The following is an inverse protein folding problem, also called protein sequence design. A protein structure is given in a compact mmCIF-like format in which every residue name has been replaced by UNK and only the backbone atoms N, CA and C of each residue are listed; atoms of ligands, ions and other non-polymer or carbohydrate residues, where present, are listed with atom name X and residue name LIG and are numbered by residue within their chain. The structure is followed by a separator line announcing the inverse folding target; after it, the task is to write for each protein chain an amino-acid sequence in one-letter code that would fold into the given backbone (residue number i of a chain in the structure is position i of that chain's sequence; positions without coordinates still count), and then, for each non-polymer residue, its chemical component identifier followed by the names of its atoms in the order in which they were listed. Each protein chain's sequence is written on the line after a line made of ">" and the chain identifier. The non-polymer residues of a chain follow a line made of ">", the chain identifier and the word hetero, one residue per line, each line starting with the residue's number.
data_IF_966289965587
#
_entry.id   IF_966289965587
#
_cell.length_a   1.000
_cell.length_b   1.000
_cell.length_c   1.000
_cell.angle_alpha   90.00
_cell.angle_beta   90.00
_cell.angle_gamma   90.00
#
_symmetry.space_group_name_H-M   'P 1'
#
loop_
_entity.id
_entity.type
_entity.pdbx_description
1 polymer ?
#
# COMPACT_ATOMS: atom_id res chain seq x y z
N UNK A 1 13.94 -8.59 -3.14
CA UNK A 1 12.74 -8.26 -2.03
C UNK A 1 12.85 -6.43 -1.94
N UNK A 2 11.92 -5.92 -2.10
CA UNK A 2 12.42 -4.76 -1.55
C UNK A 2 11.06 -4.11 -0.82
N UNK A 3 11.37 -3.89 1.11
CA UNK A 3 10.45 -3.38 1.90
C UNK A 3 10.65 -2.12 2.49
N UNK A 4 9.60 -1.46 3.14
CA UNK A 4 9.56 -0.34 3.84
C UNK A 4 8.57 -0.43 4.38
N UNK A 5 8.55 0.36 5.43
CA UNK A 5 7.76 0.87 6.64
C UNK A 5 7.90 2.40 6.84
N UNK A 6 6.26 2.92 6.85
CA UNK A 6 5.73 4.20 7.24
C UNK A 6 5.30 4.48 8.25
N UNK A 7 5.65 5.13 9.57
CA UNK A 7 4.77 5.99 10.22
C UNK A 7 3.31 7.13 9.65
N UNK A 8 2.06 6.85 9.91
CA UNK A 8 1.40 7.30 9.16
C UNK A 8 1.04 8.86 9.90
N UNK A 9 1.88 8.97 11.68
CA UNK A 9 1.59 10.00 12.24
C UNK A 9 3.13 11.11 11.30
N UNK A 10 3.90 10.71 10.83
CA UNK A 10 4.52 11.60 10.29
C UNK A 10 3.76 12.21 8.82
N UNK A 11 3.25 11.98 8.21
CA UNK A 11 2.60 11.93 7.10
C UNK A 11 1.25 13.25 7.47
N UNK A 12 1.65 14.37 6.44
CA UNK A 12 0.75 15.66 6.28
C UNK A 12 -1.04 15.35 6.07
N UNK A 13 -1.69 16.19 6.44
CA UNK A 13 -3.52 16.17 5.68
C UNK A 13 -2.87 16.38 4.22
N UNK A 14 -1.91 17.08 3.64
CA UNK A 14 -1.98 17.60 2.29
C UNK A 14 -0.91 16.59 1.34
N UNK A 15 -0.07 15.57 2.18
CA UNK A 15 0.48 14.89 1.77
C UNK A 15 -0.50 13.56 1.34
N UNK A 16 -1.24 13.22 2.23
CA UNK A 16 -2.45 12.30 2.11
C UNK A 16 -3.46 12.40 1.16
N UNK A 17 -3.94 13.90 1.18
CA UNK A 17 -4.51 14.40 -0.08
C UNK A 17 -4.23 14.02 -1.62
N UNK A 18 -3.11 14.57 -1.68
CA UNK A 18 -2.03 14.41 -2.81
C UNK A 18 -1.77 13.22 -3.36
N UNK A 19 -1.82 12.07 -2.16
CA UNK A 19 -1.58 10.40 -2.46
C UNK A 19 -2.85 9.95 -2.90
N UNK A 20 -3.98 10.74 -2.31
CA UNK A 20 -5.57 10.54 -2.61
C UNK A 20 -6.32 10.60 -3.94
N UNK A 21 -5.73 11.56 -4.37
CA UNK A 21 -5.96 12.43 -5.69
C UNK A 21 -5.11 11.40 -7.02
N UNK A 22 -4.06 11.09 -6.50
CA UNK A 22 -3.12 10.01 -7.41
C UNK A 22 -3.28 8.86 -7.71
N UNK A 23 -4.28 8.40 -6.88
CA UNK A 23 -5.03 7.07 -7.01
C UNK A 23 -6.16 6.89 -7.71
N UNK A 24 -6.23 5.45 -8.46
CA UNK A 24 -7.50 5.09 -9.31
C UNK A 24 -8.45 5.54 -8.49
N UNK A 25 -9.64 6.02 -9.50
CA UNK A 25 -10.86 6.66 -8.96
C UNK A 25 -11.17 5.39 -8.19
N UNK A 26 -11.16 3.73 -8.23
CA UNK A 26 -11.99 2.87 -7.93
C UNK A 26 -11.22 2.66 -6.01
N UNK A 27 -10.26 2.81 -6.07
CA UNK A 27 -9.03 3.09 -5.06
C UNK A 27 -9.99 4.10 -3.99
N UNK A 28 -10.37 5.21 -4.47
CA UNK A 28 -10.00 7.35 -3.77
C UNK A 28 -11.75 6.58 -3.11
N UNK A 29 -12.68 6.14 -4.30
CA UNK A 29 -14.08 5.28 -3.74
C UNK A 29 -13.99 5.00 -2.65
N UNK A 30 -13.02 3.20 -2.62
CA UNK A 30 -12.63 2.79 -1.28
C UNK A 30 -12.62 3.49 0.38
N UNK A 31 -11.75 3.95 -0.33
CA UNK A 31 -11.49 5.22 0.86
C UNK A 31 -12.45 6.09 1.80
N UNK A 32 -13.12 6.14 0.80
CA UNK A 32 -14.07 7.53 1.23
C UNK A 32 -15.50 6.51 2.32
N UNK A 33 -15.30 5.13 1.87
CA UNK A 33 -16.57 4.60 2.59
C UNK A 33 -16.02 4.37 4.29
N UNK A 34 -14.61 4.32 4.47
CA UNK A 34 -13.84 4.29 5.86
C UNK A 34 -14.68 5.13 6.56
N UNK A 35 -14.88 4.74 7.87
CA UNK A 35 -15.50 5.28 9.18
C UNK A 35 -14.31 6.56 9.67
N UNK A 36 -13.21 5.72 9.74
CA UNK A 36 -12.45 6.31 10.93
C UNK A 36 -11.05 6.33 10.08
N UNK A 37 -11.11 8.11 10.48
CA UNK A 37 -9.80 8.75 9.79
C UNK A 37 -8.56 7.54 9.33
N UNK A 38 -8.47 7.35 10.54
CA UNK A 38 -6.88 6.12 10.83
C UNK A 38 -6.94 5.73 9.78
N UNK A 39 -7.93 4.76 9.53
CA UNK A 39 -8.09 3.65 8.49
C UNK A 39 -8.03 4.23 7.38
N UNK A 40 -8.54 5.34 6.61
CA UNK A 40 -8.09 5.74 5.45
C UNK A 40 -6.73 5.94 5.28
N UNK A 41 -6.64 6.99 6.29
CA UNK A 41 -4.78 7.05 6.17
C UNK A 41 -3.79 5.88 6.24
N UNK A 42 -4.35 4.67 6.83
CA UNK A 42 -3.11 3.68 6.55
C UNK A 42 -3.10 3.35 5.03
N UNK A 43 -4.82 3.19 4.79
CA UNK A 43 -4.76 2.53 3.56
C UNK A 43 -4.13 3.49 2.26
N UNK A 44 -4.41 4.53 2.50
CA UNK A 44 -3.59 5.90 1.77
C UNK A 44 -2.32 5.85 1.28
N UNK A 45 -1.75 5.48 2.85
CA UNK A 45 -0.10 5.45 3.10
C UNK A 45 0.39 4.48 2.39
N UNK A 46 -0.23 2.76 2.71
CA UNK A 46 0.24 1.61 2.34
C UNK A 46 0.06 1.85 0.79
N UNK A 47 -0.88 2.35 0.62
CA UNK A 47 -1.15 2.39 -1.06
C UNK A 47 0.20 2.88 -1.69
N UNK A 48 0.65 4.27 -1.35
CA UNK A 48 1.47 4.90 -1.11
C UNK A 48 3.12 4.43 -1.35
N UNK A 49 3.30 3.68 -0.51
CA UNK A 49 4.42 2.99 -0.13
C UNK A 49 4.41 2.06 -0.82
N UNK A 50 3.62 1.30 -1.56
CA UNK A 50 3.63 -0.14 -2.22
C UNK A 50 3.82 0.52 -3.67
N UNK A 51 3.08 1.68 -4.29
CA UNK A 51 3.72 2.37 -5.86
C UNK A 51 5.05 3.02 -5.70
N UNK A 52 5.98 3.36 -4.42
CA UNK A 52 7.15 3.56 -4.51
C UNK A 52 7.89 2.82 -4.40
N UNK A 53 7.75 1.53 -3.88
CA UNK A 53 8.57 -0.25 -4.15
C UNK A 53 8.22 -0.46 -4.94
N UNK A 54 7.55 0.04 -5.87
CA UNK A 54 6.82 -0.68 -7.57
C UNK A 54 7.71 0.18 -8.50
N UNK A 55 7.66 1.28 -8.01
CA UNK A 55 8.72 2.32 -9.16
C UNK A 55 10.19 1.92 -9.07
N UNK A 56 10.69 1.86 -7.98
CA UNK A 56 11.75 1.39 -7.60
C UNK A 56 12.07 -0.06 -8.23
N UNK A 57 11.87 -0.84 -8.31
CA UNK A 57 11.49 -2.16 -8.89
C UNK A 57 11.59 -2.27 -10.33
N UNK A 58 10.98 -1.04 -11.07
CA UNK A 58 10.57 -1.20 -12.34
C UNK A 58 9.80 -0.71 -12.75
N UNK A 59 8.47 -0.69 -12.38
CA UNK A 59 7.42 -0.31 -12.68
C UNK A 59 6.76 1.17 -12.94
N UNK A 60 6.86 1.96 -14.13
CA UNK A 60 7.49 3.21 -14.02
C UNK A 60 5.88 3.71 -13.46
N UNK A 61 4.92 3.39 -14.22
CA UNK A 61 3.31 4.04 -13.35
C UNK A 61 2.98 3.16 -13.16
N UNK A 62 2.97 2.33 -11.85
CA UNK A 62 1.80 1.32 -11.82
C UNK A 62 0.51 1.81 -11.64
N UNK A 63 -0.46 0.38 -11.75
CA UNK A 63 -1.58 1.12 -11.89
C UNK A 63 -2.08 0.01 -11.11
N UNK A 64 -2.60 0.21 -9.98
CA UNK A 64 -3.20 -1.43 -8.71
C UNK A 64 -4.64 -0.97 -8.93
N UNK A 65 -5.23 -1.96 -9.00
CA UNK A 65 -5.91 -3.12 -9.29
C UNK A 65 -6.42 -3.56 -8.21
N UNK A 66 -8.37 -4.07 -7.81
CA UNK A 66 -8.43 -4.74 -7.03
C UNK A 66 -8.99 -6.12 -7.73
N UNK A 67 -8.72 -7.19 -6.73
CA UNK A 67 -8.95 -9.00 -7.08
C UNK A 67 -10.26 -8.75 -6.89
N UNK A 68 -11.21 -9.95 -7.04
CA UNK A 68 -12.75 -10.60 -6.99
C UNK A 68 -12.31 -10.75 -5.14
N UNK A 69 -11.67 -10.94 -4.40
CA UNK A 69 -11.15 -11.23 -3.28
C UNK A 69 -10.87 -10.00 -2.49
N UNK A 70 -10.91 -8.64 -2.94
CA UNK A 70 -10.71 -7.21 -2.54
C UNK A 70 -8.98 -6.95 -2.56
N UNK A 71 -8.34 -7.78 -2.98
CA UNK A 71 -6.95 -7.73 -2.54
C UNK A 71 -6.27 -7.27 -3.47
N UNK A 72 -5.25 -5.93 -3.59
CA UNK A 72 -4.78 -5.01 -4.53
C UNK A 72 -3.36 -5.90 -4.96
N UNK A 73 -3.61 -5.79 -6.47
CA UNK A 73 -2.67 -6.12 -7.15
C UNK A 73 -2.28 -5.04 -8.65
N UNK A 74 -1.04 -5.50 -9.23
CA UNK A 74 -0.49 -4.68 -10.08
C UNK A 74 -0.31 -5.75 -11.57
N UNK A 75 -1.38 -5.37 -12.42
CA UNK A 75 -1.82 -6.02 -13.50
C UNK A 75 -0.03 -6.65 -14.22
N UNK A 76 0.48 -7.95 -14.18
CA UNK A 76 1.68 -7.81 -15.30
C UNK A 76 2.68 -7.30 -14.33
N UNK A 77 2.57 -6.82 -13.50
CA UNK A 77 3.51 -6.04 -12.48
C UNK A 77 4.30 -7.41 -11.52
N UNK A 78 4.81 -6.71 -10.48
CA UNK A 78 5.23 -7.52 -9.22
C UNK A 78 4.40 -7.48 -8.53
N UNK A 79 4.37 -8.78 -7.49
CA UNK A 79 3.30 -9.14 -6.97
C UNK A 79 3.83 -8.09 -5.56
N UNK A 80 2.86 -7.63 -4.24
CA UNK A 80 3.09 -6.79 -3.50
C UNK A 80 2.09 -7.29 -2.51
N UNK A 81 2.61 -6.86 -1.44
CA UNK A 81 2.12 -7.15 -0.04
C UNK A 81 1.72 -5.80 1.15
N UNK A 82 0.92 -5.70 2.05
CA UNK A 82 0.88 -4.45 2.40
C UNK A 82 0.30 -5.21 3.65
N UNK A 83 0.54 -4.02 4.75
CA UNK A 83 0.28 -5.31 6.34
C UNK A 83 0.10 -3.64 7.22
N UNK A 84 -0.22 -3.45 8.37
CA UNK A 84 -0.10 -2.69 8.98
C UNK A 84 -0.47 -3.01 10.70
N UNK A 85 0.00 -2.32 11.41
CA UNK A 85 0.07 -2.41 13.11
C UNK A 85 0.08 -1.28 13.32
N UNK A 86 -0.51 -1.00 14.49
CA UNK A 86 -1.11 0.41 14.60
C UNK A 86 -0.78 1.80 13.90
N UNK A 87 0.15 2.82 14.16
CA UNK A 87 0.61 3.67 13.10
C UNK A 87 1.69 3.01 11.90
N UNK A 88 2.09 2.14 11.76
CA UNK A 88 2.75 1.61 10.91
C UNK A 88 2.45 0.91 9.96
N UNK A 89 2.53 0.86 8.58
CA UNK A 89 2.17 0.42 7.09
C UNK A 89 3.40 0.02 6.96
N UNK A 90 3.85 -1.41 6.35
CA UNK A 90 4.67 -1.60 6.18
C UNK A 90 4.16 -2.61 4.68
N UNK A 91 5.25 -2.34 3.84
CA UNK A 91 5.09 -3.27 2.44
C UNK A 91 6.12 -4.13 1.62
N UNK A 92 5.84 -4.69 0.85
CA UNK A 92 7.12 -5.85 0.42
C UNK A 92 6.89 -5.65 -1.10
N UNK A 93 7.48 -5.49 -1.85
CA UNK A 93 7.51 -6.08 -3.56
C UNK A 93 8.45 -6.73 -3.95
N UNK A 94 8.05 -8.03 -4.64
CA UNK A 94 8.73 -9.17 -4.75
C UNK A 94 8.59 -9.08 -6.32
N UNK A 95 9.69 -9.38 -7.00
CA UNK A 95 9.81 -9.85 -8.28
C UNK A 95 9.30 -10.97 -8.96
N UNK A 96 9.02 -11.55 -8.34
CA UNK A 96 8.35 -12.90 -8.69
C UNK A 96 7.09 -13.02 -7.92
N UNK A 97 6.66 -14.57 -7.71
CA UNK A 97 5.30 -15.10 -6.78
C UNK A 97 6.03 -14.97 -5.33
N UNK A 98 5.37 -14.07 -4.87
CA UNK A 98 5.27 -13.57 -3.38
C UNK A 98 5.35 -14.68 -2.28
N UNK A 99 5.34 -15.43 -1.49
CA UNK A 99 5.56 -16.50 -0.66
C UNK A 99 5.49 -15.11 0.75
N UNK A 100 5.65 -14.17 0.92
CA UNK A 100 6.24 -13.33 2.04
C UNK A 100 5.05 -12.64 2.75
N UNK A 101 4.80 -12.97 4.21
CA UNK A 101 3.88 -12.81 4.87
C UNK A 101 4.34 -11.57 5.93
N UNK A 102 4.19 -10.30 5.44
CA UNK A 102 5.20 -9.24 6.78
C UNK A 102 4.70 -9.67 8.27
N UNK A 103 3.72 -10.22 7.91
CA UNK A 103 2.84 -10.27 9.93
C UNK A 103 3.17 -11.23 10.15
N UNK A 104 3.43 -12.52 9.80
CA UNK A 104 4.18 -13.74 9.78
C UNK A 104 5.45 -13.60 10.71
N UNK A 105 5.84 -13.16 9.84
CA UNK A 105 7.24 -12.68 9.90
C UNK A 105 7.19 -11.92 11.19
N UNK A 106 6.24 -10.99 11.62
CA UNK A 106 6.78 -9.96 12.63
C UNK A 106 7.06 -10.01 13.97
N UNK A 107 7.42 -10.34 14.33
CA UNK A 107 7.57 -11.59 15.93
C UNK A 107 7.30 -10.33 16.05
N UNK A 108 7.93 -10.29 16.11
CA UNK A 108 8.41 -9.46 16.39
C UNK A 108 7.84 -8.48 17.26
N UNK A 109 7.80 -8.94 17.29
CA UNK A 109 7.11 -7.98 17.63
C UNK A 109 7.38 -7.92 18.91
#
# INVERSE_FOLDING_TARGET
>A
MRCAVLDIRTVSAAELARWEDAAEPERRARWQQFRRPEDRARSICADHLARTLLREAGAQTPVIRVGRNGKPYVPDGPAFNCSHSGNFVCCAVHGGPVGIDLEARRPVR
#
